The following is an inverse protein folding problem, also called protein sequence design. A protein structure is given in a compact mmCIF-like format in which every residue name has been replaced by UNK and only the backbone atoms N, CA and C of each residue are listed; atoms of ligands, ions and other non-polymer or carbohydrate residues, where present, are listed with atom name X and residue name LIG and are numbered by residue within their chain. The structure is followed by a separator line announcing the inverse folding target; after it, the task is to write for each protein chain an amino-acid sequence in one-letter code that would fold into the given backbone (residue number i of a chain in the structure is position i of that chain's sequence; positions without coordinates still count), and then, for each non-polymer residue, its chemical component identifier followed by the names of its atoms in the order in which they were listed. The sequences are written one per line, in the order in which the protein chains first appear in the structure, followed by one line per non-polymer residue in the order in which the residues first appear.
data_IF_923707221288
#
_entry.id   IF_923707221288
#
_cell.length_a   1.000
_cell.length_b   1.000
_cell.length_c   1.000
_cell.angle_alpha   90.00
_cell.angle_beta   90.00
_cell.angle_gamma   90.00
#
_symmetry.space_group_name_H-M   'P 1'
#
loop_
_entity.id
_entity.type
_entity.pdbx_description
1 polymer ?
#
# COMPACT_ATOMS: atom_id res chain seq x y z
N UNK A 1 12.04 -7.08 -4.22
CA UNK A 1 12.81 -7.98 -3.43
C UNK A 1 12.19 -7.67 -1.86
N UNK A 2 11.63 -8.27 -1.47
CA UNK A 2 10.57 -8.18 -0.38
C UNK A 2 11.16 -7.34 0.86
N UNK A 3 10.88 -6.61 1.22
CA UNK A 3 11.40 -5.31 1.91
C UNK A 3 10.81 -5.95 3.81
N UNK A 4 9.21 -6.62 3.58
CA UNK A 4 8.42 -6.03 4.60
C UNK A 4 7.76 -6.83 4.20
N UNK A 5 7.23 -8.21 5.65
CA UNK A 5 5.51 -9.14 5.62
C UNK A 5 5.14 -8.12 6.41
N UNK A 6 3.56 -7.71 6.07
CA UNK A 6 2.75 -7.59 6.95
C UNK A 6 1.80 -8.29 6.56
N UNK A 7 1.32 -9.95 7.51
CA UNK A 7 0.16 -10.63 7.37
C UNK A 7 -1.25 -10.08 7.36
N UNK A 8 -1.32 -9.34 8.34
CA UNK A 8 -2.39 -8.36 8.88
C UNK A 8 -2.91 -7.89 6.76
N UNK A 9 -2.51 -7.79 5.74
CA UNK A 9 -2.99 -7.20 4.52
C UNK A 9 -3.37 -8.35 3.73
N UNK A 10 -3.35 -9.65 3.98
CA UNK A 10 -3.48 -10.60 3.33
C UNK A 10 -4.89 -10.80 3.46
N UNK A 11 -5.87 -11.71 2.08
CA UNK A 11 -7.30 -11.87 2.38
C UNK A 11 -7.66 -10.00 1.98
N UNK A 12 -7.04 -8.86 2.61
CA UNK A 12 -7.54 -7.98 2.38
C UNK A 12 -7.94 -7.69 1.06
N UNK A 13 -9.38 -7.72 0.67
CA UNK A 13 -10.04 -6.96 -0.84
C UNK A 13 -10.44 -5.46 -0.96
N UNK A 14 -9.75 -4.95 -2.25
CA UNK A 14 -10.37 -3.66 -2.70
C UNK A 14 -10.04 -3.68 -4.05
N UNK A 15 -11.06 -2.76 -4.69
CA UNK A 15 -11.72 -2.05 -5.78
C UNK A 15 -10.66 -1.57 -6.39
N UNK A 16 -10.07 -1.29 -8.03
CA UNK A 16 -9.03 -0.20 -8.62
C UNK A 16 -9.02 -0.74 -9.94
N UNK A 17 -9.50 0.48 -10.80
CA UNK A 17 -9.57 0.33 -12.10
C UNK A 17 -10.76 -0.71 -12.62
N UNK A 18 -12.24 -0.83 -11.66
CA UNK A 18 -12.92 -1.42 -12.15
C UNK A 18 -12.41 -3.28 -11.82
N UNK A 19 -11.41 -3.16 -11.58
CA UNK A 19 -11.12 -4.63 -10.92
C UNK A 19 -10.91 -4.90 -9.23
N UNK A 20 -11.63 -6.05 -8.66
CA UNK A 20 -10.81 -6.72 -7.36
C UNK A 20 -9.74 -7.28 -7.23
N UNK A 21 -8.57 -6.47 -6.17
CA UNK A 21 -7.35 -6.76 -5.46
C UNK A 21 -7.60 -7.80 -4.31
N UNK A 22 -7.18 -8.42 -4.04
CA UNK A 22 -7.02 -8.86 -2.84
C UNK A 22 -5.34 -8.85 -2.52
N UNK A 23 -5.13 -8.32 -1.63
CA UNK A 23 -3.70 -7.97 -1.49
C UNK A 23 -3.24 -8.85 -0.53
N UNK A 24 -2.04 -9.79 -0.77
CA UNK A 24 -1.20 -10.53 -0.02
C UNK A 24 0.02 -9.59 1.05
N UNK A 25 0.76 -10.40 1.72
CA UNK A 25 1.21 -9.87 2.62
C UNK A 25 2.61 -9.42 2.29
N UNK A 26 3.33 -10.05 1.11
CA UNK A 26 4.61 -8.88 0.90
C UNK A 26 4.47 -7.76 0.10
N UNK A 27 5.59 -6.63 0.56
CA UNK A 27 5.47 -5.25 0.55
C UNK A 27 7.19 -5.25 0.43
N UNK A 28 6.87 -4.48 -0.61
CA UNK A 28 8.49 -3.67 -1.29
C UNK A 28 8.21 -2.37 -0.84
N UNK A 29 9.03 -2.06 0.28
CA UNK A 29 9.43 -0.70 0.39
C UNK A 29 10.45 0.01 -0.70
N UNK A 30 10.26 1.34 -0.71
CA UNK A 30 10.77 2.01 -1.87
C UNK A 30 10.96 3.73 -2.00
N UNK A 31 11.64 4.22 -2.26
CA UNK A 31 12.01 5.86 -2.42
C UNK A 31 12.61 6.18 -0.88
N UNK A 32 12.53 5.40 0.08
CA UNK A 32 13.00 5.78 1.14
C UNK A 32 11.65 5.89 2.08
N UNK A 33 11.02 5.01 2.19
CA UNK A 33 9.83 4.81 2.73
C UNK A 33 8.40 5.61 1.89
N UNK A 34 8.49 6.23 1.46
CA UNK A 34 7.14 7.19 0.89
C UNK A 34 6.49 6.20 -0.85
N UNK A 35 7.11 5.21 -1.24
CA UNK A 35 6.76 4.32 -2.09
C UNK A 35 6.66 3.24 -1.30
N UNK A 36 5.25 2.58 -1.27
CA UNK A 36 5.18 0.86 -0.87
C UNK A 36 4.47 0.43 -2.51
N UNK A 37 5.12 -0.60 -2.89
CA UNK A 37 4.60 -1.80 -3.76
C UNK A 37 3.78 -2.96 -3.11
N UNK A 38 2.42 -2.66 -2.96
CA UNK A 38 1.74 -4.65 -1.91
C UNK A 38 1.44 -5.01 -2.98
N UNK A 39 1.67 -6.61 -2.88
CA UNK A 39 1.82 -7.49 -3.76
C UNK A 39 0.15 -7.78 -3.83
N UNK A 40 -0.69 -8.04 -5.10
CA UNK A 40 -2.38 -7.96 -4.70
C UNK A 40 -2.25 -9.10 -5.74
N UNK A 41 -3.15 -10.29 -5.80
CA UNK A 41 -4.29 -10.96 -7.05
C UNK A 41 -5.37 -10.65 -7.16
N UNK A 42 -6.08 -10.90 -8.70
CA UNK A 42 -6.91 -10.26 -8.74
C UNK A 42 -8.09 -11.75 -8.46
N UNK A 43 -9.08 -10.93 -8.11
CA UNK A 43 -10.27 -11.86 -7.40
C UNK A 43 -11.19 -12.08 -8.94
N UNK A 44 -10.96 -11.19 -9.20
CA UNK A 44 -12.31 -10.97 -10.65
C UNK A 44 -11.79 -11.24 -11.79
N UNK A 45 -12.45 -12.08 -12.12
CA UNK A 45 -12.30 -13.10 -13.54
C UNK A 45 -11.73 -14.30 -13.55
N UNK A 46 -11.44 -15.15 -14.92
CA UNK A 46 -10.96 -16.27 -15.05
C UNK A 46 -9.51 -16.19 -15.00
N UNK A 47 -9.03 -15.44 -14.97
CA UNK A 47 -7.43 -15.10 -15.04
C UNK A 47 -6.68 -14.62 -13.80
N UNK A 48 -6.21 -15.25 -12.71
CA UNK A 48 -5.90 -14.92 -11.55
C UNK A 48 -4.18 -14.03 -11.80
N UNK A 49 -4.54 -12.84 -12.31
CA UNK A 49 -3.20 -12.26 -13.17
C UNK A 49 -2.37 -11.94 -11.13
N UNK A 50 -1.57 -11.74 -10.57
CA UNK A 50 -0.28 -10.75 -9.73
C UNK A 50 0.04 -9.98 -10.43
N UNK A 51 -0.21 -9.01 -9.36
CA UNK A 51 0.20 -7.52 -9.76
C UNK A 51 0.75 -6.94 -8.38
N UNK A 52 1.47 -5.48 -8.42
CA UNK A 52 1.45 -4.68 -7.38
C UNK A 52 0.96 -3.49 -7.32
N UNK A 53 0.39 -3.57 -6.76
CA UNK A 53 -0.44 -1.67 -6.29
C UNK A 53 0.65 -1.18 -5.44
N UNK A 54 0.70 0.13 -6.10
CA UNK A 54 1.26 1.58 -6.10
C UNK A 54 1.12 2.28 -4.77
N UNK A 55 1.25 2.35 -3.39
CA UNK A 55 0.66 3.07 -2.65
C UNK A 55 2.04 4.28 -2.11
N UNK A 56 1.64 5.71 -2.27
CA UNK A 56 2.40 6.81 -2.17
C UNK A 56 2.15 7.51 -1.36
N UNK A 57 3.17 7.98 -0.25
CA UNK A 57 2.35 8.91 0.75
C UNK A 57 1.74 10.07 0.35
N UNK A 58 0.22 10.39 0.63
CA UNK A 58 -0.52 11.45 0.45
C UNK A 58 0.31 12.41 1.40
N UNK A 59 0.96 13.05 0.62
CA UNK A 59 1.10 14.65 0.74
C UNK A 59 0.12 15.32 1.64
N UNK A 60 -0.30 15.81 2.96
CA UNK A 60 -1.05 16.20 3.22
C UNK A 60 -0.87 17.95 3.18
N UNK A 61 -1.72 18.52 2.16
CA UNK A 61 -1.68 19.98 2.07
C UNK A 61 -2.15 20.98 3.38
N UNK A 62 -2.00 20.10 4.78
CA UNK A 62 -1.90 20.69 5.96
C UNK A 62 -1.08 20.50 6.75
N UNK A 63 -0.06 19.38 6.39
CA UNK A 63 0.76 18.54 7.54
C UNK A 63 2.01 19.06 7.24
N UNK A 64 2.59 19.86 8.11
CA UNK A 64 3.86 20.74 8.11
C UNK A 64 4.65 19.75 7.75
N UNK A 65 5.74 20.03 6.64
CA UNK A 65 7.16 19.52 6.25
C UNK A 65 7.27 17.86 6.44
N UNK A 66 6.88 16.90 5.82
CA UNK A 66 7.13 15.80 5.66
C UNK A 66 8.73 15.93 5.84
N UNK A 67 9.35 15.48 6.56
CA UNK A 67 10.96 15.16 6.62
C UNK A 67 10.35 13.39 6.23
N UNK A 68 10.47 13.40 5.21
CA UNK A 68 10.51 11.96 4.53
C UNK A 68 11.49 10.96 5.10
N UNK A 69 12.11 11.36 5.64
CA UNK A 69 13.55 10.70 6.20
C UNK A 69 13.12 9.49 7.06
N UNK A 70 12.63 8.40 6.40
CA UNK A 70 12.93 6.95 6.41
C UNK A 70 11.52 6.64 6.92
N UNK A 71 10.54 6.33 6.11
CA UNK A 71 9.36 6.20 6.57
C UNK A 71 9.03 4.29 6.67
N UNK A 72 9.73 3.90 7.83
CA UNK A 72 9.97 2.70 8.21
C UNK A 72 8.94 1.76 9.07
N UNK A 73 7.89 2.78 9.13
CA UNK A 73 6.85 2.36 10.10
C UNK A 73 5.87 0.98 9.96
N UNK A 74 4.93 0.22 10.53
CA UNK A 74 4.25 -0.80 10.25
C UNK A 74 2.92 -0.41 9.68
N UNK A 75 2.15 -1.80 8.92
CA UNK A 75 1.20 -1.87 8.61
C UNK A 75 0.19 -1.43 10.28
N UNK A 76 -0.76 -0.28 9.80
CA UNK A 76 -1.59 -0.04 10.89
C UNK A 76 -3.24 -0.08 10.31
N UNK A 77 -3.53 -0.38 9.33
CA UNK A 77 -4.73 0.06 8.66
C UNK A 77 -4.96 0.19 6.74
N UNK A 78 -5.82 -0.78 6.18
CA UNK A 78 -6.82 -0.21 5.17
C UNK A 78 -7.46 0.74 5.09
N UNK A 79 -8.10 2.13 4.54
CA UNK A 79 -9.22 2.67 4.22
C UNK A 79 -10.10 2.37 2.93
N UNK A 80 -10.73 1.64 3.23
CA UNK A 80 -11.53 0.71 1.68
C UNK A 80 -11.82 1.91 1.02
N UNK A 81 -12.61 2.78 1.42
CA UNK A 81 -13.85 3.51 0.78
C UNK A 81 -12.95 4.95 -0.15
N UNK A 82 -11.40 4.81 0.37
CA UNK A 82 -10.64 5.99 -0.09
C UNK A 82 -9.21 5.12 -0.38
N UNK A 83 -9.11 4.19 -0.37
CA UNK A 83 -7.90 3.56 -1.16
C UNK A 83 -6.67 4.06 -0.17
N UNK A 84 -6.81 3.83 0.79
CA UNK A 84 -5.12 4.16 1.77
C UNK A 84 -4.70 3.15 2.36
N UNK A 85 -3.58 3.42 2.32
CA UNK A 85 -2.58 2.22 3.70
C UNK A 85 -2.31 3.35 4.42
N UNK A 86 -2.77 3.01 5.31
CA UNK A 86 -2.13 3.90 6.80
C UNK A 86 -0.96 3.07 7.15
N UNK A 87 0.03 3.72 7.81
CA UNK A 87 1.35 2.63 7.85
C UNK A 87 1.50 3.86 9.54
N UNK A 88 2.09 3.27 10.78
CA UNK A 88 2.31 3.65 11.59
C UNK A 88 3.69 3.13 12.59
N UNK A 89 4.54 4.42 12.74
CA UNK A 89 5.63 4.62 13.70
C UNK A 89 5.46 4.99 15.09
N UNK A 90 5.96 4.43 16.09
CA UNK A 90 6.08 5.07 17.23
C UNK A 90 5.56 6.85 17.49
N UNK A 91 6.00 7.39 16.39
CA UNK A 91 6.24 8.72 17.11
C UNK A 91 4.79 9.18 15.68
N UNK A 92 4.98 8.27 14.63
CA UNK A 92 3.68 9.17 13.81
C UNK A 92 3.04 8.01 13.31
N UNK A 93 1.38 8.23 12.59
CA UNK A 93 1.03 7.63 11.24
C UNK A 93 1.05 8.79 9.93
N UNK A 94 1.38 8.02 9.10
CA UNK A 94 1.28 8.26 7.67
C UNK A 94 0.06 7.61 7.21
N UNK A 95 -0.43 8.35 6.08
CA UNK A 95 -1.52 7.67 5.06
C UNK A 95 -0.96 8.21 3.69
N UNK A 96 -0.93 6.57 2.97
CA UNK A 96 -0.39 6.33 1.81
C UNK A 96 -1.77 6.44 0.75
N UNK A 97 -1.88 6.84 0.14
CA UNK A 97 -3.03 6.42 -1.49
C UNK A 97 -2.38 6.02 -2.27
N UNK A 98 -3.63 5.19 -3.07
CA UNK A 98 -3.20 4.02 -4.15
C UNK A 98 -3.21 5.21 -5.13
N UNK A 99 -2.22 4.78 -6.04
CA UNK A 99 -1.35 5.56 -7.52
C UNK A 99 -1.41 4.62 -8.55
N UNK A 100 -1.14 3.81 -8.57
CA UNK A 100 -1.01 3.21 -9.94
C UNK A 100 -0.77 1.57 -9.26
N UNK A 101 -1.04 0.59 -10.47
CA UNK A 101 -0.67 -0.99 -10.50
C UNK A 101 0.36 -0.91 -11.20
N UNK A 102 0.97 -2.16 -10.82
CA UNK A 102 2.45 -2.64 -11.77
C UNK A 102 2.07 -4.09 -11.82
N UNK A 103 1.38 -4.65 -13.54
CA UNK A 103 1.86 -6.03 -13.89
C UNK A 103 2.89 -6.56 -13.68
N UNK A 104 3.25 -7.44 -13.01
CA UNK A 104 4.04 -8.56 -13.30
C UNK A 104 3.82 -9.46 -14.32
#
# INVERSE_FOLDING_TARGET
MVDAQWSELEGTELEYGGDGWELTSEVDVRNTGTLREVEARRVDGVCKRAASLRFELAGDERSPSVNAGNVSGGFHRLERHRQYLVVSDPQRTYRSGLRGIVHR
#
